data_IF_085539978276
#
_entry.id   IF_085539978276
#
_cell.length_a   1.000
_cell.length_b   1.000
_cell.length_c   1.000
_cell.angle_alpha   90.00
_cell.angle_beta   90.00
_cell.angle_gamma   90.00
#
_symmetry.space_group_name_H-M   'P 1'
#
loop_
_entity.id
_entity.type
_entity.pdbx_description
1 polymer ?
#
# COMPACT_ATOMS: atom_id res chain seq x y z
N UNK A 1 -4.49 39.09 -2.17
CA UNK A 1 -3.55 39.07 -2.68
C UNK A 1 -2.16 38.81 -1.61
N UNK A 2 -1.48 37.90 -2.39
CA UNK A 2 -0.09 37.40 -1.70
C UNK A 2 1.29 38.47 -1.54
N UNK A 3 1.72 38.67 -0.83
CA UNK A 3 2.95 39.17 -0.96
C UNK A 3 3.97 39.10 -1.40
N UNK A 4 5.07 39.45 -1.74
CA UNK A 4 6.59 38.97 -2.30
C UNK A 4 7.33 37.90 -1.32
N UNK A 5 7.49 38.21 0.20
CA UNK A 5 7.31 37.50 0.74
C UNK A 5 6.78 35.91 1.50
N UNK A 6 5.78 35.77 1.02
CA UNK A 6 4.75 35.10 1.12
C UNK A 6 4.87 33.95 -0.03
N UNK A 7 5.33 35.14 -1.49
CA UNK A 7 5.74 34.05 -2.98
C UNK A 7 6.94 33.63 -2.12
N UNK A 8 7.96 33.99 -2.32
CA UNK A 8 9.13 33.62 -2.03
C UNK A 8 9.19 32.20 -1.28
N UNK A 9 8.71 32.08 0.11
CA UNK A 9 8.38 31.37 0.66
C UNK A 9 7.68 30.08 0.27
N UNK A 10 6.45 30.69 -0.65
CA UNK A 10 6.18 29.30 -1.02
C UNK A 10 6.96 28.44 -1.86
N UNK A 11 8.00 29.19 -2.70
CA UNK A 11 8.66 28.32 -3.70
C UNK A 11 9.59 27.55 -3.22
N UNK A 12 10.78 28.17 -1.88
CA UNK A 12 11.18 27.64 -0.93
C UNK A 12 10.92 26.34 -0.82
N UNK A 13 9.31 26.20 0.11
CA UNK A 13 8.56 25.12 0.36
C UNK A 13 8.38 24.14 -0.43
N UNK A 14 7.96 24.79 -2.15
CA UNK A 14 7.68 23.86 -3.26
C UNK A 14 9.30 23.21 -3.71
N UNK A 15 10.52 23.68 -3.64
CA UNK A 15 11.74 23.04 -4.00
C UNK A 15 12.30 22.36 -3.21
N UNK A 16 12.30 22.34 -1.88
CA UNK A 16 11.93 21.40 -0.52
C UNK A 16 11.10 20.05 -1.23
N UNK A 17 9.95 20.39 -1.26
CA UNK A 17 9.42 19.02 -1.48
C UNK A 17 9.52 18.41 -2.67
N UNK A 18 10.09 18.79 -3.95
CA UNK A 18 10.51 18.68 -5.06
C UNK A 18 11.55 17.86 -4.96
N UNK A 19 12.17 18.24 -4.36
CA UNK A 19 14.07 17.90 -4.16
C UNK A 19 13.81 16.21 -3.08
N UNK A 20 12.93 16.50 -2.07
CA UNK A 20 12.71 15.35 -0.99
C UNK A 20 11.98 14.29 -2.51
N UNK A 21 10.76 14.48 -2.58
CA UNK A 21 10.02 13.60 -3.28
C UNK A 21 11.32 12.76 -4.30
N UNK A 22 12.14 13.90 -5.39
CA UNK A 22 12.63 13.46 -6.47
C UNK A 22 13.64 11.69 -5.21
N UNK A 23 14.56 12.32 -4.52
CA UNK A 23 15.19 11.63 -3.71
C UNK A 23 14.37 9.87 -3.06
N UNK A 24 13.57 10.17 -2.79
CA UNK A 24 12.51 9.08 -2.15
C UNK A 24 11.99 8.20 -3.20
N UNK A 25 11.95 9.31 -4.46
CA UNK A 25 11.31 8.13 -5.47
C UNK A 25 12.41 7.43 -6.50
N UNK A 26 13.72 8.50 -6.14
CA UNK A 26 14.68 7.56 -6.78
C UNK A 26 15.11 6.24 -6.22
N UNK A 27 15.24 5.85 -4.68
CA UNK A 27 15.47 5.52 -3.53
C UNK A 27 14.19 3.74 -3.86
N UNK A 28 13.04 4.64 -3.84
CA UNK A 28 11.91 3.47 -3.89
C UNK A 28 11.82 2.77 -5.31
N UNK A 29 12.32 3.11 -6.58
CA UNK A 29 12.86 3.16 -7.94
C UNK A 29 13.83 1.93 -7.34
N UNK A 30 15.04 2.33 -7.31
CA UNK A 30 16.58 1.23 -6.85
C UNK A 30 15.90 0.11 -5.78
N UNK A 31 14.68 -0.07 -5.09
CA UNK A 31 14.74 -1.21 -4.19
C UNK A 31 13.85 -1.56 -5.21
N UNK A 32 12.93 -1.50 -5.67
CA UNK A 32 11.84 -1.89 -6.32
C UNK A 32 12.76 -2.71 -7.12
N UNK A 33 13.57 -2.45 -8.40
CA UNK A 33 14.16 -2.91 -9.01
C UNK A 33 15.49 -4.17 -8.70
N UNK A 34 15.81 -3.84 -7.05
CA UNK A 34 16.67 -4.78 -6.40
C UNK A 34 15.50 -5.97 -6.41
N UNK A 35 14.48 -5.95 -5.71
CA UNK A 35 13.20 -6.75 -5.82
C UNK A 35 13.28 -7.96 -7.24
N UNK A 36 13.05 -7.36 -8.22
CA UNK A 36 12.95 -7.96 -9.68
C UNK A 36 14.28 -8.86 -9.75
N UNK A 37 14.98 -8.15 -9.72
CA UNK A 37 16.36 -8.91 -9.88
C UNK A 37 16.85 -9.85 -9.20
N UNK A 38 16.79 -9.83 -7.72
CA UNK A 38 18.00 -10.95 -7.24
C UNK A 38 16.22 -10.59 -5.48
N UNK A 39 15.62 -11.28 -5.36
CA UNK A 39 14.30 -11.26 -4.65
C UNK A 39 15.23 -11.71 -3.19
N UNK A 40 15.16 -10.99 -2.01
CA UNK A 40 15.67 -11.51 -0.68
C UNK A 40 14.76 -10.43 0.12
N UNK A 41 14.82 -11.30 1.31
CA UNK A 41 14.26 -10.68 2.67
C UNK A 41 15.01 -9.24 2.73
N UNK A 42 16.03 -9.06 2.50
CA UNK A 42 16.27 -7.67 2.71
C UNK A 42 16.36 -6.87 1.53
N UNK A 43 15.73 -7.16 -0.12
CA UNK A 43 15.50 -6.35 -0.96
C UNK A 43 13.94 -6.12 -0.47
N UNK A 44 13.55 -7.44 0.08
CA UNK A 44 12.14 -6.63 0.42
C UNK A 44 11.98 -5.66 1.64
N UNK A 45 12.81 -5.94 2.74
CA UNK A 45 12.62 -4.54 3.10
C UNK A 45 13.48 -3.36 3.29
N UNK A 46 14.30 -3.21 2.03
CA UNK A 46 14.78 -2.48 2.00
C UNK A 46 13.62 -1.42 1.09
N UNK A 47 12.79 -2.10 -0.03
CA UNK A 47 11.49 -1.43 -0.42
C UNK A 47 10.80 -1.18 0.36
N UNK A 48 10.15 -1.33 1.82
CA UNK A 48 9.44 -0.99 2.62
C UNK A 48 9.90 0.48 3.48
N UNK A 49 11.38 0.25 3.34
CA UNK A 49 12.06 1.20 4.68
C UNK A 49 12.10 2.38 3.01
N UNK A 50 11.97 2.15 1.97
CA UNK A 50 12.10 3.94 1.16
C UNK A 50 11.14 4.18 1.03
N UNK A 51 9.57 3.35 0.96
CA UNK A 51 8.28 3.43 0.95
C UNK A 51 7.69 4.25 2.39
N UNK A 52 8.21 3.77 3.60
CA UNK A 52 8.32 4.89 4.82
C UNK A 52 9.13 6.70 4.26
N UNK A 53 10.01 6.50 4.10
CA UNK A 53 10.70 7.66 3.67
C UNK A 53 9.96 8.50 2.84
N UNK A 54 9.48 7.89 2.00
CA UNK A 54 8.85 8.24 0.41
C UNK A 54 7.04 8.95 1.46
N UNK A 55 6.91 8.19 1.95
CA UNK A 55 5.09 8.44 3.12
C UNK A 55 5.67 9.53 3.89
N UNK A 56 7.11 9.91 4.52
CA UNK A 56 7.23 10.56 5.59
C UNK A 56 7.35 12.28 4.77
N UNK A 57 7.61 12.48 3.73
CA UNK A 57 8.00 13.31 2.64
C UNK A 57 6.08 13.60 2.58
N UNK A 58 5.25 13.10 2.08
CA UNK A 58 4.07 13.24 2.04
C UNK A 58 3.20 13.74 3.46
N UNK A 59 3.91 13.41 4.19
CA UNK A 59 3.24 13.70 5.35
C UNK A 59 3.88 15.00 5.92
N UNK A 60 4.72 14.95 5.94
CA UNK A 60 5.90 16.80 5.84
C UNK A 60 5.14 17.72 5.02
N UNK A 61 4.40 17.46 4.01
CA UNK A 61 4.02 18.05 3.16
C UNK A 61 2.76 18.20 2.57
N UNK A 62 1.50 17.22 3.36
CA UNK A 62 0.14 17.41 3.42
C UNK A 62 -0.53 17.58 2.34
N UNK A 63 0.31 15.85 1.85
CA UNK A 63 0.28 15.68 0.63
C UNK A 63 -0.69 13.89 0.62
N UNK A 64 -1.71 13.58 1.52
CA UNK A 64 -2.55 12.63 2.09
C UNK A 64 -2.80 11.75 0.71
N UNK A 65 -3.53 11.81 -0.44
CA UNK A 65 -3.99 11.60 -1.37
C UNK A 65 -2.73 10.79 -2.22
N UNK A 66 -1.85 11.44 -2.10
CA UNK A 66 -0.24 10.67 -2.82
C UNK A 66 0.35 9.34 -2.32
N UNK A 67 0.26 10.10 -0.42
CA UNK A 67 0.43 8.82 0.77
C UNK A 67 -0.30 7.97 0.70
N UNK A 68 -1.46 7.38 0.33
CA UNK A 68 -2.66 6.79 0.14
C UNK A 68 -2.64 5.94 -0.97
N UNK A 69 -2.08 6.34 -2.16
CA UNK A 69 -1.57 5.85 -3.65
C UNK A 69 -1.00 5.31 -3.52
N UNK A 70 0.57 5.82 -2.69
CA UNK A 70 1.73 5.02 -2.43
C UNK A 70 1.29 3.68 -1.54
N UNK A 71 0.89 3.53 -0.71
CA UNK A 71 0.60 2.31 0.53
C UNK A 71 -1.00 1.73 -0.24
N UNK A 72 -1.10 2.08 -1.09
CA UNK A 72 -2.49 1.20 -2.05
C UNK A 72 -1.56 0.27 -3.03
N UNK A 73 -0.32 0.97 -3.64
CA UNK A 73 0.33 0.19 -4.77
C UNK A 73 1.45 -0.72 -3.85
N UNK A 74 1.86 0.04 -2.51
CA UNK A 74 2.80 -1.18 -1.94
C UNK A 74 1.95 -2.48 -1.33
N UNK A 75 0.85 -2.09 -0.98
CA UNK A 75 0.06 -3.50 -0.89
C UNK A 75 -0.10 -4.51 -1.75
N UNK A 76 -0.52 -3.86 -2.62
CA UNK A 76 -0.44 -4.49 -4.52
C UNK A 76 0.79 -5.63 -4.78
N UNK A 77 1.57 -4.70 -4.76
CA UNK A 77 3.30 -5.48 -4.92
C UNK A 77 3.47 -6.35 -4.03
N UNK A 78 2.93 -6.47 -2.56
CA UNK A 78 3.07 -7.03 -1.99
C UNK A 78 2.59 -8.76 -2.04
N UNK A 79 1.17 -8.35 -2.72
CA UNK A 79 0.43 -9.07 -2.68
C UNK A 79 0.99 -10.04 -4.01
N UNK A 80 1.25 -9.73 -5.11
CA UNK A 80 2.35 -10.28 -5.90
C UNK A 80 3.38 -10.79 -5.43
N UNK A 81 4.34 -10.47 -4.59
CA UNK A 81 5.57 -11.00 -4.14
C UNK A 81 5.11 -12.01 -3.48
N UNK A 82 3.70 -12.48 -2.41
CA UNK A 82 3.20 -13.33 -2.07
C UNK A 82 2.83 -14.30 -2.76
N UNK A 83 2.33 -13.82 -3.70
CA UNK A 83 2.16 -15.16 -4.50
C UNK A 83 2.84 -15.56 -5.43
N UNK A 84 4.02 -15.10 -5.68
CA UNK A 84 5.60 -15.59 -6.33
C UNK A 84 5.51 -16.44 -6.20
N UNK A 85 5.68 -18.57 -7.09
CA UNK A 85 6.24 -19.21 -6.62
C UNK A 85 7.49 -19.35 -7.07
N UNK A 86 8.39 -18.75 -7.16
CA UNK A 86 9.68 -18.58 -8.26
C UNK A 86 11.03 -18.51 -7.21
N UNK A 87 10.72 -17.80 -6.21
CA UNK A 87 11.09 -17.35 -5.15
C UNK A 87 11.39 -18.51 -3.78
N UNK A 88 12.68 -18.66 -3.20
CA UNK A 88 12.54 -19.42 -2.17
C UNK A 88 11.05 -18.77 -1.05
N UNK A 89 10.60 -20.32 0.19
CA UNK A 89 9.76 -19.77 0.78
C UNK A 89 9.87 -19.14 1.85
N UNK A 90 11.48 -18.70 2.32
CA UNK A 90 11.93 -17.89 3.33
C UNK A 90 11.44 -16.59 2.79
N UNK A 91 11.46 -15.89 1.38
CA UNK A 91 11.17 -14.79 0.56
C UNK A 91 9.50 -14.62 0.83
N UNK A 92 8.81 -15.63 0.21
CA UNK A 92 7.31 -15.72 0.22
C UNK A 92 6.88 -15.45 1.42
N UNK A 93 7.40 -16.22 2.43
CA UNK A 93 6.95 -16.30 4.15
C UNK A 93 7.04 -14.78 4.32
N UNK A 94 8.21 -14.20 4.05
CA UNK A 94 8.52 -12.77 4.72
C UNK A 94 8.07 -11.91 3.67
N UNK A 95 7.49 -11.93 2.46
CA UNK A 95 6.58 -11.09 1.46
C UNK A 95 4.83 -10.94 2.14
N UNK A 96 4.36 -12.76 2.22
CA UNK A 96 3.62 -12.80 3.50
C UNK A 96 2.83 -11.67 4.41
N UNK A 97 3.95 -11.46 5.19
CA UNK A 97 4.06 -10.69 6.91
C UNK A 97 4.36 -9.31 6.52
N UNK A 98 4.87 -8.70 5.15
CA UNK A 98 5.02 -7.73 5.13
C UNK A 98 3.90 -7.22 4.39
N UNK A 99 2.98 -7.68 3.88
CA UNK A 99 1.57 -7.53 3.28
C UNK A 99 0.78 -6.96 3.87
N UNK A 100 0.17 -8.00 5.40
CA UNK A 100 -0.58 -7.75 6.49
C UNK A 100 0.11 -5.70 6.97
N UNK A 101 1.36 -5.89 7.03
CA UNK A 101 1.98 -4.14 7.76
C UNK A 101 1.18 -3.35 6.48
N UNK A 102 1.27 -3.68 5.04
CA UNK A 102 1.36 -2.66 4.07
C UNK A 102 -0.18 -2.66 3.82
N UNK A 103 -1.29 -3.60 4.13
CA UNK A 103 -2.62 -3.40 4.09
C UNK A 103 -3.19 -2.27 5.51
N UNK A 104 -2.60 -2.90 6.65
CA UNK A 104 -2.81 -1.69 7.51
C UNK A 104 -2.69 -0.49 7.27
N UNK A 105 -1.23 0.33 6.76
CA UNK A 105 -0.88 1.63 6.62
C UNK A 105 -1.77 1.97 5.62
N UNK A 106 -2.43 1.36 4.23
CA UNK A 106 -3.26 1.77 3.30
C UNK A 106 -4.37 1.68 3.78
N UNK A 107 -5.07 0.76 4.25
CA UNK A 107 -6.57 1.35 5.33
C UNK A 107 -6.36 2.57 5.99
N UNK A 108 -5.49 2.85 7.03
CA UNK A 108 -5.23 3.90 7.75
C UNK A 108 -4.98 5.15 6.57
N UNK A 109 -4.54 4.94 5.45
CA UNK A 109 -4.10 6.55 4.58
C UNK A 109 -5.37 6.39 3.87
N UNK A 110 -6.51 5.25 3.75
CA UNK A 110 -7.72 5.52 3.23
C UNK A 110 -8.81 6.19 3.66
N UNK A 111 -9.03 5.64 5.50
CA UNK A 111 -9.47 6.17 6.70
C UNK A 111 -9.58 7.19 7.16
N UNK A 112 -8.25 8.00 6.65
CA UNK A 112 -7.58 9.27 7.15
C UNK A 112 -8.60 10.48 6.28
N UNK A 113 -9.17 9.96 4.53
CA UNK A 113 -9.50 10.49 3.41
C UNK A 113 -11.15 10.19 3.53
N UNK A 114 -11.78 9.63 4.59
CA UNK A 114 -12.50 8.82 4.23
C UNK A 114 -13.05 8.13 3.38
N UNK A 115 -11.81 7.33 2.82
CA UNK A 115 -12.09 6.59 1.34
C UNK A 115 -12.00 4.97 2.10
N UNK A 116 -12.77 4.04 1.73
CA UNK A 116 -12.33 3.06 1.43
C UNK A 116 -11.81 2.15 0.50
N UNK A 117 -10.71 1.55 1.57
CA UNK A 117 -9.34 1.05 0.36
C UNK A 117 -9.94 -0.66 -0.42
N UNK A 118 -9.04 -0.43 -1.74
CA UNK A 118 -10.09 -1.00 -2.84
C UNK A 118 -9.05 -2.75 -2.42
N UNK A 119 -8.77 -3.09 -1.36
CA UNK A 119 -8.18 -4.43 -1.82
C UNK A 119 -9.24 -5.31 -1.83
N UNK A 120 -8.70 -6.58 -2.68
CA UNK A 120 -9.39 -7.93 -2.92
C UNK A 120 -9.49 -9.07 -1.74
N UNK A 121 -10.40 -8.43 -1.04
CA UNK A 121 -10.98 -9.39 -0.27
C UNK A 121 -10.47 -9.00 1.18
N UNK A 122 -11.32 -8.75 2.38
CA UNK A 122 -10.75 -8.33 3.53
C UNK A 122 -9.90 -9.76 4.13
N UNK A 123 -9.21 -9.39 4.77
CA UNK A 123 -8.34 -10.09 5.77
C UNK A 123 -9.32 -10.83 6.64
N UNK A 124 -9.89 -11.85 6.07
CA UNK A 124 -10.98 -12.74 6.93
C UNK A 124 -10.08 -12.84 8.40
N UNK A 125 -9.81 -12.09 9.33
CA UNK A 125 -9.74 -12.03 10.62
C UNK A 125 -9.34 -10.99 11.89
N UNK A 126 -10.83 -9.98 11.71
CA UNK A 126 -11.09 -9.38 12.47
C UNK A 126 -12.48 -9.52 12.83
N UNK A 127 -12.73 -10.62 13.89
CA UNK A 127 -14.02 -10.80 14.42
C UNK A 127 -14.23 -9.84 15.14
N UNK A 128 -15.31 -8.79 14.83
CA UNK A 128 -15.79 -7.60 15.50
C UNK A 128 -16.81 -8.93 16.59
N UNK A 129 -17.32 -9.22 17.71
CA UNK A 129 -18.24 -9.89 18.70
C UNK A 129 -19.02 -8.81 18.49
N UNK A 130 -20.30 -9.51 17.69
CA UNK A 130 -21.34 -9.36 17.49
C UNK A 130 -22.12 -8.96 16.45
N UNK A 131 -21.82 -9.40 15.13
CA UNK A 131 -22.60 -9.58 13.96
C UNK A 131 -22.93 -10.99 13.64
N UNK A 132 -24.39 -10.78 13.64
CA UNK A 132 -24.86 -12.33 13.20
C UNK A 132 -24.73 -11.83 11.90
N UNK A 133 -24.49 -12.84 10.68
CA UNK A 133 -24.55 -13.07 9.32
C UNK A 133 -25.89 -13.46 9.51
N UNK A 134 -26.68 -12.77 8.56
CA UNK A 134 -28.10 -12.89 7.97
C UNK A 134 -27.44 -13.40 6.64
N UNK A 135 -26.83 -14.99 6.33
CA UNK A 135 -27.32 -14.88 5.11
C UNK A 135 -28.43 -15.33 3.99
N UNK A 136 -28.97 -14.42 3.53
CA UNK A 136 -29.54 -15.00 2.38
C UNK A 136 -29.07 -15.46 0.77
N UNK A 137 -29.30 -16.91 1.01
CA UNK A 137 -29.03 -18.08 0.37
C UNK A 137 -30.06 -17.49 -0.75
N UNK A 138 -30.22 -17.42 -1.66
CA UNK A 138 -31.23 -16.67 -2.85
C UNK A 138 -30.21 -17.76 -3.90
N UNK A 139 -30.81 -19.27 -3.73
CA UNK A 139 -30.53 -20.66 -4.36
C UNK A 139 -31.50 -20.33 -5.45
N UNK A 140 -31.17 -19.95 -7.05
CA UNK A 140 -32.32 -20.31 -7.64
C UNK A 140 -32.33 -21.88 -8.09
N UNK A 141 -33.28 -22.51 -7.33
CA UNK A 141 -32.83 -24.67 -7.73
C UNK A 141 -33.28 -24.38 -9.53
N UNK A 142 -32.38 -25.09 -10.29
CA UNK A 142 -32.79 -25.59 -11.76
C UNK A 142 -32.66 -26.79 -10.80
N UNK A 143 -34.15 -27.63 -11.05
CA UNK A 143 -33.75 -28.97 -11.45
C UNK A 143 -33.71 -29.80 -12.27
N UNK A 144 -32.42 -30.41 -12.28
CA UNK A 144 -32.32 -31.37 -13.73
C UNK A 144 -32.87 -32.76 -13.04
N UNK A 145 -33.90 -33.17 -14.07
CA UNK A 145 -34.47 -34.61 -13.53
C UNK A 145 -33.78 -35.23 -14.67
N UNK A 146 -33.02 -36.60 -14.31
CA UNK A 146 -32.26 -37.06 -15.12
C UNK A 146 -34.02 -38.04 -16.00
N UNK A 147 -32.87 -38.78 -17.70
CA UNK A 147 -34.04 -40.00 -18.09
C UNK A 147 -32.75 -40.50 -18.78
#
# INVERSE_FOLDING_TARGET
METPAQRAQRILKNDAFVKACDHANTALYCASSGLNSNPTIESLNSLINAAEQLSAVFSTHDKPVENMQLWIRMAHRMELEAARTDVSPEVHTAASNILSFTHQKANSACDALGIIAPFVKPLKNQHKPGMQRHYNFSAKHHPVREN
#
